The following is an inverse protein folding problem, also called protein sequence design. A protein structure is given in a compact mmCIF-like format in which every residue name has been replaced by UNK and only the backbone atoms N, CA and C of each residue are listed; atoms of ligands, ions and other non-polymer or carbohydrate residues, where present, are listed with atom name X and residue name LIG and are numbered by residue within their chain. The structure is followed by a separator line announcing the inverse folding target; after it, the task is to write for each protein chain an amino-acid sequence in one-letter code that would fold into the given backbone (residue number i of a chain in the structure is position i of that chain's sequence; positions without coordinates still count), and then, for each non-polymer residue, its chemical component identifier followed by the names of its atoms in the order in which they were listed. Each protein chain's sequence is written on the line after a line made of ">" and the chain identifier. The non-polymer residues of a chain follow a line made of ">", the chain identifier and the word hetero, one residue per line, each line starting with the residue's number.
data_IF_740061410136
#
_entry.id   IF_740061410136
#
_cell.length_a   1.000
_cell.length_b   1.000
_cell.length_c   1.000
_cell.angle_alpha   90.00
_cell.angle_beta   90.00
_cell.angle_gamma   90.00
#
_symmetry.space_group_name_H-M   'P 1'
#
loop_
_entity.id
_entity.type
_entity.pdbx_description
1 polymer ?
#
# COMPACT_ATOMS: atom_id res chain seq x y z
N UNK A 1 17.13 -13.86 -2.01
CA UNK A 1 17.79 -13.00 -0.93
C UNK A 1 17.03 -12.79 0.04
N UNK A 2 17.42 -14.03 1.08
CA UNK A 2 16.77 -13.99 1.95
C UNK A 2 17.09 -13.31 3.32
N UNK A 3 16.70 -13.16 4.15
CA UNK A 3 16.06 -11.68 5.00
C UNK A 3 17.85 -11.90 5.97
N UNK A 4 18.61 -11.48 6.09
CA UNK A 4 19.87 -11.68 6.87
C UNK A 4 19.35 -11.43 8.51
N UNK A 5 18.83 -12.10 9.21
CA UNK A 5 18.61 -12.02 10.67
C UNK A 5 19.96 -11.60 11.41
N UNK A 6 20.91 -12.27 11.22
CA UNK A 6 22.30 -11.62 11.45
C UNK A 6 22.93 -10.71 11.13
N UNK A 7 22.46 -9.97 9.95
CA UNK A 7 22.62 -8.68 10.05
C UNK A 7 22.07 -7.66 11.34
N UNK A 8 20.61 -8.02 10.86
CA UNK A 8 19.88 -7.24 11.90
C UNK A 8 19.98 -7.12 13.62
N UNK A 9 20.86 -8.58 13.75
CA UNK A 9 21.16 -8.92 15.26
C UNK A 9 22.23 -7.92 15.98
N UNK A 10 22.84 -7.40 14.60
CA UNK A 10 24.31 -6.68 14.97
C UNK A 10 24.01 -5.54 15.92
N UNK A 11 22.94 -4.88 15.25
CA UNK A 11 22.47 -3.53 16.38
C UNK A 11 22.04 -3.72 17.73
N UNK A 12 22.72 -2.87 18.33
CA UNK A 12 22.79 -2.65 19.87
C UNK A 12 21.31 -2.18 20.27
N UNK A 13 21.07 -3.93 21.36
CA UNK A 13 19.64 -3.96 21.94
C UNK A 13 19.04 -5.24 20.92
N UNK A 14 19.36 -5.18 19.66
CA UNK A 14 18.53 -6.51 19.07
C UNK A 14 18.79 -7.78 19.03
N UNK A 15 18.51 -8.54 20.02
CA UNK A 15 18.93 -10.06 20.54
C UNK A 15 17.83 -10.34 19.05
N UNK A 16 18.36 -12.10 18.97
CA UNK A 16 18.14 -12.97 18.45
C UNK A 16 16.60 -13.41 18.10
N UNK A 17 15.92 -12.99 18.89
CA UNK A 17 14.26 -13.37 18.95
C UNK A 17 13.84 -11.70 18.17
N UNK A 18 14.45 -10.56 18.66
CA UNK A 18 13.51 -9.23 17.76
C UNK A 18 13.93 -9.61 16.16
N UNK A 19 15.69 -10.03 16.58
CA UNK A 19 16.07 -9.80 15.10
C UNK A 19 14.99 -11.22 14.12
N UNK A 20 14.46 -12.17 14.70
CA UNK A 20 13.75 -12.85 13.93
C UNK A 20 12.42 -11.84 13.70
N UNK A 21 11.77 -11.73 14.71
CA UNK A 21 10.34 -10.91 14.41
C UNK A 21 10.22 -9.75 13.99
N UNK A 22 11.47 -8.58 13.48
CA UNK A 22 11.62 -7.74 12.88
C UNK A 22 12.11 -8.54 11.30
N UNK A 23 12.55 -9.12 10.67
CA UNK A 23 12.91 -9.96 9.44
C UNK A 23 11.54 -10.49 9.17
N UNK A 24 10.70 -11.64 10.00
CA UNK A 24 9.48 -12.20 9.38
C UNK A 24 8.28 -10.53 8.97
N UNK A 25 8.22 -9.93 9.78
CA UNK A 25 6.92 -8.72 10.11
C UNK A 25 7.57 -7.85 8.71
N UNK A 26 9.08 -7.56 8.21
CA UNK A 26 9.46 -6.50 7.55
C UNK A 26 9.15 -7.59 6.08
N UNK A 27 9.12 -9.25 6.03
CA UNK A 27 9.22 -9.91 4.63
C UNK A 27 7.69 -10.06 4.69
N UNK A 28 7.01 -9.88 5.48
CA UNK A 28 5.23 -9.82 5.25
C UNK A 28 5.33 -8.42 4.98
N UNK A 29 5.55 -7.36 5.28
CA UNK A 29 5.24 -5.55 4.55
C UNK A 29 5.71 -5.24 3.58
N UNK A 30 6.95 -6.34 2.87
CA UNK A 30 7.73 -6.18 1.57
C UNK A 30 7.23 -6.56 -0.13
N UNK A 31 6.06 -7.31 1.04
CA UNK A 31 4.87 -7.66 -0.63
C UNK A 31 4.19 -5.95 -0.72
N UNK A 32 4.00 -5.40 0.41
CA UNK A 32 3.13 -4.35 0.04
C UNK A 32 4.08 -2.82 0.15
N UNK A 33 5.02 -3.04 -0.52
CA UNK A 33 5.76 -1.90 -0.40
C UNK A 33 7.29 -1.67 -1.72
N UNK A 34 7.25 -0.69 -2.44
CA UNK A 34 7.93 -0.52 -3.07
C UNK A 34 9.74 -0.61 -3.18
N UNK A 35 10.11 -1.78 -3.62
CA UNK A 35 11.71 -1.57 -3.45
C UNK A 35 11.80 -1.12 -4.79
N UNK A 36 12.31 0.17 -4.74
CA UNK A 36 13.10 0.68 -5.68
C UNK A 36 14.20 -0.36 -6.41
N UNK A 37 14.06 -0.60 -7.59
CA UNK A 37 15.09 -1.17 -8.38
C UNK A 37 14.78 -3.08 -8.29
N UNK A 38 13.68 -3.39 -7.99
CA UNK A 38 13.23 -5.16 -8.07
C UNK A 38 12.44 -5.11 -8.72
N UNK A 39 12.43 -5.68 -10.70
CA UNK A 39 11.17 -5.88 -11.20
C UNK A 39 10.17 -6.99 -10.54
N UNK A 40 9.20 -6.16 -10.82
CA UNK A 40 7.89 -6.91 -10.45
C UNK A 40 7.01 -7.08 -8.84
N UNK A 41 6.31 -6.62 -9.24
CA UNK A 41 4.36 -6.59 -8.18
C UNK A 41 4.49 -5.65 -7.00
N UNK A 42 3.72 -4.59 -7.46
CA UNK A 42 3.25 -3.66 -6.66
C UNK A 42 3.33 -2.39 -5.54
N UNK A 43 3.69 -1.59 -6.86
CA UNK A 43 4.38 -0.10 -5.88
C UNK A 43 3.06 0.51 -4.52
N UNK A 44 3.49 0.89 -3.57
CA UNK A 44 3.52 1.30 -2.56
C UNK A 44 4.23 3.10 -2.46
N UNK A 45 4.32 3.73 -3.81
CA UNK A 45 4.84 4.54 -3.84
C UNK A 45 4.48 6.44 -2.77
N UNK A 46 4.95 5.63 -1.36
CA UNK A 46 4.72 7.27 -1.00
C UNK A 46 6.27 8.16 -1.55
N UNK A 47 5.86 8.71 -2.77
CA UNK A 47 6.80 9.61 -3.25
C UNK A 47 7.85 8.65 -4.10
N UNK A 48 8.27 8.89 -5.12
CA UNK A 48 8.90 8.16 -6.11
C UNK A 48 8.71 8.26 -7.74
N UNK A 49 7.93 7.56 -8.33
CA UNK A 49 7.13 7.18 -9.17
C UNK A 49 5.93 7.27 -9.26
N UNK A 50 5.38 7.88 -10.19
CA UNK A 50 3.74 8.42 -9.80
C UNK A 50 3.12 6.99 -10.21
N UNK A 51 2.44 6.85 -9.11
CA UNK A 51 1.18 5.55 -9.23
C UNK A 51 0.34 6.26 -9.83
N UNK A 52 -0.35 5.22 -10.51
CA UNK A 52 -1.79 5.90 -11.39
C UNK A 52 -2.75 6.65 -10.54
N UNK A 53 -3.22 7.41 -10.60
CA UNK A 53 -4.39 8.05 -9.74
C UNK A 53 -5.07 7.07 -9.00
N UNK A 54 -5.31 6.07 -10.07
CA UNK A 54 -6.83 4.98 -9.41
C UNK A 54 -5.52 3.88 -8.09
N UNK A 55 -4.44 4.02 -8.38
CA UNK A 55 -3.73 2.92 -7.20
C UNK A 55 -3.43 3.97 -5.96
N UNK A 56 -2.80 5.07 -6.03
CA UNK A 56 -3.04 6.16 -5.20
C UNK A 56 -4.45 6.22 -4.11
N UNK A 57 -5.44 6.20 -5.37
CA UNK A 57 -6.74 6.55 -4.56
C UNK A 57 -7.29 5.43 -3.65
N UNK A 58 -6.75 3.97 -4.30
CA UNK A 58 -7.42 2.79 -3.59
C UNK A 58 -6.49 2.70 -2.19
N UNK A 59 -4.94 2.90 -2.45
CA UNK A 59 -4.25 3.28 -0.81
C UNK A 59 -4.58 4.01 -0.15
N UNK A 60 -5.15 4.97 -0.41
CA UNK A 60 -5.82 6.06 0.36
C UNK A 60 -7.15 5.68 0.77
N UNK A 61 -7.83 4.89 0.08
CA UNK A 61 -9.22 4.07 0.96
C UNK A 61 -8.92 3.43 1.39
N UNK A 62 -7.98 2.23 1.49
CA UNK A 62 -7.62 0.84 2.62
C UNK A 62 -7.29 1.51 3.60
N UNK A 63 -6.23 2.70 3.47
CA UNK A 63 -5.74 3.15 4.84
C UNK A 63 -6.36 4.31 5.77
N UNK A 64 -7.80 4.28 5.15
CA UNK A 64 -9.35 5.03 5.94
C UNK A 64 -9.45 3.67 6.59
N UNK A 65 -9.69 2.78 6.31
CA UNK A 65 -9.77 1.41 6.91
C UNK A 65 -10.93 0.77 5.58
N UNK A 66 -11.60 1.25 4.91
CA UNK A 66 -12.36 0.36 3.99
C UNK A 66 -11.61 -1.29 3.28
N UNK A 67 -12.79 -1.80 3.10
CA UNK A 67 -12.04 -3.39 2.43
C UNK A 67 -12.05 -3.07 1.02
N UNK A 68 -10.79 -3.74 0.80
CA UNK A 68 -9.86 -3.43 -0.78
C UNK A 68 -11.07 -3.98 -2.07
N UNK A 69 -11.78 -5.02 -1.71
CA UNK A 69 -12.86 -5.08 -2.81
C UNK A 69 -14.15 -4.27 -2.79
N UNK A 70 -14.75 -3.53 -1.84
CA UNK A 70 -15.89 -2.92 -1.06
C UNK A 70 -15.58 -1.57 -2.50
N UNK A 71 -13.72 -1.15 -1.85
CA UNK A 71 -13.59 0.46 -2.07
C UNK A 71 -13.25 0.06 -3.46
N UNK A 72 -12.78 -0.75 -4.50
CA UNK A 72 -12.84 -0.79 -5.58
C UNK A 72 -14.04 -0.83 -6.39
N UNK A 73 -15.16 -1.93 -5.67
CA UNK A 73 -16.43 -1.78 -6.84
C UNK A 73 -17.00 -0.44 -6.39
N UNK A 74 -17.01 0.27 -5.26
CA UNK A 74 -17.07 1.95 -5.16
C UNK A 74 -16.41 2.99 -6.36
N UNK A 75 -15.44 2.61 -6.31
CA UNK A 75 -14.52 3.73 -7.40
C UNK A 75 -14.76 3.03 -8.64
N UNK A 76 -15.24 1.63 -9.22
CA UNK A 76 -15.75 1.84 -10.51
C UNK A 76 -17.34 2.30 -10.75
N UNK A 77 -18.09 2.94 -10.03
CA UNK A 77 -19.40 3.21 -9.76
C UNK A 77 -18.59 4.66 -9.34
N UNK A 78 -18.22 4.95 -9.12
CA UNK A 78 -17.33 6.95 -9.16
C UNK A 78 -17.11 6.94 -10.55
N UNK A 79 -16.19 6.19 -10.77
CA UNK A 79 -15.74 6.40 -12.17
C UNK A 79 -16.64 6.62 -13.46
N UNK A 80 -18.28 4.91 -13.47
CA UNK A 80 -19.02 5.20 -14.02
C UNK A 80 -19.76 6.58 -13.85
N UNK A 81 -19.99 6.81 -12.96
CA UNK A 81 -20.70 7.93 -12.66
C UNK A 81 -19.98 9.27 -13.40
N UNK A 82 -18.93 9.24 -13.99
CA UNK A 82 -18.19 10.87 -14.54
C UNK A 82 -16.94 11.43 -13.53
N UNK A 83 -16.65 10.72 -12.06
CA UNK A 83 -15.74 11.24 -11.39
C UNK A 83 -14.48 11.39 -12.20
N UNK A 84 -13.40 12.75 -12.27
CA UNK A 84 -12.79 13.05 -12.56
C UNK A 84 -10.95 12.31 -12.70
N UNK A 85 -10.34 12.28 -13.45
CA UNK A 85 -9.13 11.60 -13.01
C UNK A 85 -8.18 12.21 -12.15
N UNK A 86 -8.69 13.69 -10.99
CA UNK A 86 -8.25 14.43 -10.13
C UNK A 86 -8.04 13.27 -8.70
N UNK A 87 -7.12 13.22 -8.34
CA UNK A 87 -6.89 11.90 -6.82
C UNK A 87 -7.80 12.45 -5.86
N UNK A 88 -8.00 13.96 -5.77
CA UNK A 88 -8.90 13.62 -4.32
C UNK A 88 -10.34 14.05 -5.07
N UNK A 89 -10.52 14.04 -5.96
CA UNK A 89 -11.80 14.07 -7.16
C UNK A 89 -12.31 13.09 -6.67
N UNK A 90 -11.52 11.61 -7.11
CA UNK A 90 -11.91 10.39 -7.53
C UNK A 90 -12.17 9.68 -5.83
N UNK A 91 -10.76 10.14 -4.90
CA UNK A 91 -11.24 9.42 -3.31
C UNK A 91 -12.51 10.21 -2.89
N UNK A 92 -12.87 11.81 -3.07
CA UNK A 92 -14.81 12.06 -2.67
C UNK A 92 -15.44 11.23 -3.56
N UNK A 93 -15.81 11.13 -4.34
CA UNK A 93 -16.59 10.81 -5.17
C UNK A 93 -16.37 9.04 -4.89
N UNK A 94 -15.86 8.37 -4.55
CA UNK A 94 -15.64 6.88 -4.49
C UNK A 94 -16.13 7.07 -2.82
N UNK A 95 -15.69 8.06 -1.75
CA UNK A 95 -16.39 7.76 -0.60
C UNK A 95 -17.82 7.96 -0.61
N UNK A 96 -17.94 9.14 -1.30
CA UNK A 96 -20.02 9.25 -1.38
C UNK A 96 -20.36 7.74 -1.88
N UNK A 97 -19.83 7.17 -3.06
CA UNK A 97 -20.29 5.85 -3.29
C UNK A 97 -20.28 5.02 -2.45
N UNK A 98 -19.77 4.83 -1.44
CA UNK A 98 -19.51 3.66 0.07
C UNK A 98 -20.55 4.57 1.02
N UNK A 99 -20.97 5.50 0.69
CA UNK A 99 -21.65 6.15 1.65
C UNK A 99 -23.40 5.94 1.90
N UNK A 100 -23.85 5.75 0.00
CA UNK A 100 -24.99 5.35 -0.24
C UNK A 100 -25.29 4.08 0.20
#
# INVERSE_FOLDING_TARGET
>A
MSGDKAMVARADGVGPKLAQRIVNELASKIGTLPVAGAPSGVAVSAGGEAGSVGADAMSALVNLGYGRAEAHAAMQRARAAGAGDDLSALIAATLQELGQ
#
